data_IF_689258296848
#
_entry.id   IF_689258296848
#
_cell.length_a   1.000
_cell.length_b   1.000
_cell.length_c   1.000
_cell.angle_alpha   90.00
_cell.angle_beta   90.00
_cell.angle_gamma   90.00
#
_symmetry.space_group_name_H-M   'P 1'
#
loop_
_entity.id
_entity.type
_entity.pdbx_description
1 polymer ?
#
# COMPACT_ATOMS: atom_id res chain seq x y z
N UNK A 1 30.26 -18.20 25.93
CA UNK A 1 29.36 -18.18 26.01
C UNK A 1 28.56 -17.49 24.49
N UNK A 2 28.08 -18.33 23.80
CA UNK A 2 27.22 -17.81 22.87
C UNK A 2 25.74 -17.63 23.31
N UNK A 3 25.15 -16.29 23.08
CA UNK A 3 24.30 -15.50 23.39
C UNK A 3 23.00 -16.90 22.52
N UNK A 4 21.61 -16.53 23.27
CA UNK A 4 20.62 -17.71 23.36
C UNK A 4 20.27 -17.23 21.78
N UNK A 5 19.59 -18.11 21.02
CA UNK A 5 19.34 -17.44 19.54
C UNK A 5 17.49 -16.88 20.34
N UNK A 6 17.08 -15.78 19.07
CA UNK A 6 15.93 -14.66 19.57
C UNK A 6 14.88 -15.59 19.18
N UNK A 7 14.14 -16.37 20.19
CA UNK A 7 12.95 -16.89 19.89
C UNK A 7 11.73 -15.84 19.21
N UNK A 8 10.84 -16.57 18.61
CA UNK A 8 10.05 -16.02 18.01
C UNK A 8 8.97 -15.06 18.69
N UNK A 9 9.06 -15.60 19.90
CA UNK A 9 8.24 -14.64 21.02
C UNK A 9 9.27 -13.31 21.19
N UNK A 10 10.56 -13.43 21.04
CA UNK A 10 10.85 -11.99 21.26
C UNK A 10 11.29 -11.06 20.14
N UNK A 11 10.69 -11.35 19.13
CA UNK A 11 10.43 -10.46 18.08
C UNK A 11 9.45 -9.58 18.36
N UNK A 12 9.04 -8.14 18.04
CA UNK A 12 8.19 -7.47 17.36
C UNK A 12 7.03 -8.25 16.93
N UNK A 13 6.20 -8.38 17.41
CA UNK A 13 4.75 -9.08 16.72
C UNK A 13 4.54 -8.03 15.97
N UNK A 14 3.88 -8.12 14.32
CA UNK A 14 3.27 -7.79 13.72
C UNK A 14 1.78 -6.68 14.59
N UNK A 15 1.71 -5.52 14.10
CA UNK A 15 0.37 -4.91 14.57
C UNK A 15 -0.44 -5.97 13.29
N UNK A 16 -1.50 -6.45 13.16
CA UNK A 16 -2.07 -6.78 11.70
C UNK A 16 -3.33 -5.74 11.03
N UNK A 17 -3.26 -5.98 9.96
CA UNK A 17 -4.21 -5.19 9.08
C UNK A 17 -4.99 -5.81 9.02
N UNK A 18 -6.50 -5.75 9.79
CA UNK A 18 -7.41 -6.88 9.65
C UNK A 18 -8.62 -6.31 9.50
N UNK A 19 -9.31 -6.05 8.33
CA UNK A 19 -10.91 -5.07 8.09
C UNK A 19 -10.71 -4.33 7.82
N UNK A 20 -12.00 -3.34 7.79
CA UNK A 20 -12.00 -2.30 7.12
C UNK A 20 -11.50 -1.40 6.77
N UNK A 21 -10.87 -0.24 6.17
CA UNK A 21 -9.84 0.52 6.24
C UNK A 21 -10.33 1.39 5.26
N UNK A 22 -10.26 2.90 5.67
CA UNK A 22 -10.45 3.98 4.60
C UNK A 22 -8.59 4.44 4.49
N UNK A 23 -8.58 4.62 3.30
CA UNK A 23 -7.08 4.51 2.48
C UNK A 23 -7.21 5.51 2.12
N UNK A 24 -6.50 7.07 2.98
CA UNK A 24 -6.13 7.63 2.08
C UNK A 24 -5.05 7.79 0.94
N UNK A 25 -4.96 8.46 0.11
CA UNK A 25 -3.85 8.16 -0.75
C UNK A 25 -3.62 10.13 -0.72
N UNK A 26 -2.68 10.68 -0.04
CA UNK A 26 -2.63 12.05 0.05
C UNK A 26 -2.09 12.75 -1.14
N UNK A 27 -2.78 12.55 -2.60
CA UNK A 27 -2.07 13.44 -3.55
C UNK A 27 -1.73 14.92 -3.57
N UNK A 28 -2.55 15.60 -2.50
CA UNK A 28 -2.06 16.84 -2.13
C UNK A 28 -1.02 17.03 -1.75
N UNK A 29 0.22 16.34 -0.85
CA UNK A 29 1.13 16.26 -0.84
C UNK A 29 2.29 15.65 -1.25
N UNK A 30 1.85 15.15 -2.65
CA UNK A 30 2.40 14.54 -3.58
C UNK A 30 3.57 15.00 -4.45
N UNK A 31 4.37 14.36 -4.59
CA UNK A 31 5.91 15.17 -5.66
C UNK A 31 6.15 14.11 -6.34
N UNK A 32 7.21 14.65 -7.25
CA UNK A 32 8.15 14.05 -8.71
C UNK A 32 9.36 14.86 -8.64
N UNK A 33 10.14 13.67 -8.40
CA UNK A 33 11.59 14.30 -8.33
C UNK A 33 11.74 15.15 -7.24
N UNK A 34 10.63 14.94 -5.73
CA UNK A 34 11.23 16.16 -4.72
C UNK A 34 10.53 17.55 -5.03
N UNK A 35 9.84 18.12 -6.19
CA UNK A 35 9.11 18.83 -6.69
C UNK A 35 7.72 18.78 -6.57
N UNK A 36 7.22 19.53 -5.81
CA UNK A 36 5.27 19.41 -5.42
C UNK A 36 4.92 18.89 -6.96
N UNK A 37 3.96 17.87 -6.92
CA UNK A 37 3.16 17.33 -7.69
C UNK A 37 1.58 16.92 -7.73
N UNK A 38 0.71 17.97 -6.94
CA UNK A 38 -0.32 18.32 -6.57
C UNK A 38 -1.49 17.89 -7.34
N UNK A 39 -2.35 16.89 -6.71
CA UNK A 39 -2.95 16.58 -7.40
C UNK A 39 -4.30 16.26 -6.12
N UNK A 40 -5.86 15.87 -6.63
CA UNK A 40 -6.73 15.59 -5.89
C UNK A 40 -6.48 14.22 -4.73
N UNK A 41 -6.83 14.26 -3.37
CA UNK A 41 -6.40 13.38 -2.41
C UNK A 41 -7.90 12.56 -3.13
N UNK A 42 -7.39 11.30 -2.99
CA UNK A 42 -8.17 10.00 -2.93
C UNK A 42 -8.25 9.26 -1.86
N UNK A 43 -9.71 8.74 -1.25
CA UNK A 43 -9.63 7.89 -0.25
C UNK A 43 -10.24 7.10 -0.76
N UNK A 44 -10.00 5.67 -0.17
CA UNK A 44 -10.44 4.23 -0.79
C UNK A 44 -10.63 3.34 0.48
N UNK A 45 -11.48 2.81 0.26
CA UNK A 45 -12.33 1.62 0.96
C UNK A 45 -11.34 0.10 0.59
N UNK A 46 -10.72 0.06 2.00
CA UNK A 46 -10.15 -1.40 1.81
C UNK A 46 -10.03 -2.52 2.65
N UNK A 47 -10.34 -3.43 2.45
CA UNK A 47 -10.75 -4.81 2.77
C UNK A 47 -8.88 -5.64 3.10
N UNK A 48 -8.54 -5.74 4.22
CA UNK A 48 -7.42 -6.35 4.33
C UNK A 48 -7.46 -7.80 5.49
N UNK A 49 -6.67 -8.51 5.01
CA UNK A 49 -6.71 -9.86 5.63
C UNK A 49 -5.09 -9.70 6.12
N UNK A 50 -4.80 -10.56 7.13
CA UNK A 50 -3.33 -10.96 7.86
C UNK A 50 -3.08 -12.27 8.08
N UNK A 51 -2.13 -12.85 7.50
CA UNK A 51 -2.13 -14.31 8.03
C UNK A 51 -0.55 -14.43 8.42
N UNK A 52 -0.41 -15.30 9.33
CA UNK A 52 1.40 -15.48 9.82
C UNK A 52 1.44 -17.27 9.61
N UNK A 53 2.75 -17.52 9.04
CA UNK A 53 2.94 -18.79 9.46
C UNK A 53 4.70 -18.86 9.27
N UNK A 54 5.18 -19.98 9.74
CA UNK A 54 6.73 -19.61 10.09
C UNK A 54 7.79 -18.92 8.98
N UNK A 55 6.92 -18.79 7.79
CA UNK A 55 8.17 -17.59 7.06
C UNK A 55 7.63 -16.77 7.33
N UNK A 56 6.93 -16.11 8.39
CA UNK A 56 6.46 -14.65 8.28
C UNK A 56 5.02 -14.51 8.11
N UNK A 57 4.46 -12.92 8.36
CA UNK A 57 3.26 -12.42 8.32
C UNK A 57 3.05 -11.74 6.90
N UNK A 58 2.10 -12.14 6.50
CA UNK A 58 1.54 -11.14 5.12
C UNK A 58 0.25 -10.89 5.44
N UNK A 59 0.27 -9.29 4.62
CA UNK A 59 -1.63 -8.83 4.81
C UNK A 59 -1.70 -8.41 3.03
N UNK A 60 -3.01 -8.58 3.05
CA UNK A 60 -3.31 -8.40 1.87
C UNK A 60 -4.38 -7.58 1.42
N UNK A 61 -4.29 -6.65 0.43
CA UNK A 61 -5.50 -5.65 0.44
C UNK A 61 -5.93 -6.23 -0.75
N UNK A 62 -7.08 -6.66 -0.55
CA UNK A 62 -8.02 -7.11 -1.26
C UNK A 62 -8.59 -5.79 -2.80
N UNK A 63 -8.92 -6.24 -3.59
CA UNK A 63 -9.20 -5.43 -4.96
C UNK A 63 -10.89 -5.40 -3.94
N UNK A 64 -10.65 -3.99 -5.15
CA UNK A 64 -12.42 -3.30 -3.89
C UNK A 64 -13.15 -4.01 -4.98
N UNK A 65 -13.74 -4.53 -5.88
CA UNK A 65 -14.65 -5.24 -6.54
C UNK A 65 -15.15 -6.87 -5.98
N UNK A 66 -13.64 -6.78 -4.94
CA UNK A 66 -14.10 -8.07 -3.81
C UNK A 66 -14.65 -7.58 -2.34
N UNK A 67 -14.44 -6.93 -1.95
CA UNK A 67 -14.80 -6.26 -0.48
C UNK A 67 -15.97 -6.45 -0.43
N UNK A 68 -17.13 -7.30 -1.29
CA UNK A 68 -18.18 -7.34 -0.59
C UNK A 68 -18.55 -9.12 -0.69
N UNK A 69 -17.62 -9.94 -1.45
CA UNK A 69 -17.70 -10.77 -1.86
C UNK A 69 -16.74 -12.08 -1.22
N UNK A 70 -15.95 -12.16 -1.72
CA UNK A 70 -14.92 -12.77 -1.51
C UNK A 70 -13.42 -12.54 -0.85
N UNK A 71 -13.28 -12.88 0.85
CA UNK A 71 -11.77 -13.11 1.21
C UNK A 71 -10.89 -13.75 0.73
N UNK A 72 -10.89 -14.92 -0.16
CA UNK A 72 -10.02 -15.39 -0.80
C UNK A 72 -9.73 -14.69 -2.74
N UNK A 73 -10.77 -13.48 -2.76
CA UNK A 73 -9.84 -12.78 -4.10
C UNK A 73 -9.04 -12.25 -4.27
N UNK A 74 -8.14 -12.26 -5.57
CA UNK A 74 -7.11 -11.77 -5.57
C UNK A 74 -6.41 -10.58 -5.02
N UNK A 75 -5.51 -10.52 -4.09
CA UNK A 75 -5.02 -9.39 -3.88
C UNK A 75 -4.45 -8.35 -4.82
N UNK A 76 -5.04 -6.95 -4.11
CA UNK A 76 -4.52 -5.70 -4.66
C UNK A 76 -2.93 -5.38 -4.89
N UNK A 77 -2.39 -6.10 -3.62
CA UNK A 77 -1.20 -5.44 -3.34
C UNK A 77 -1.15 -6.32 -1.68
N UNK A 78 0.14 -6.91 -1.78
CA UNK A 78 0.37 -7.82 -0.81
C UNK A 78 1.38 -7.03 -0.10
N UNK A 79 1.66 -7.17 1.39
CA UNK A 79 2.33 -6.54 2.53
C UNK A 79 3.16 -7.73 2.99
N UNK A 80 4.45 -7.88 3.80
CA UNK A 80 4.87 -8.20 4.16
C UNK A 80 5.85 -7.50 5.56
N UNK A 81 5.99 -8.18 6.85
CA UNK A 81 6.30 -7.79 8.27
C UNK A 81 7.50 -7.72 8.29
N UNK A 82 8.21 -6.60 8.16
CA UNK A 82 9.49 -6.57 8.51
C UNK A 82 10.23 -6.55 10.13
N UNK A 83 9.60 -6.94 10.78
CA UNK A 83 9.90 -6.51 12.44
C UNK A 83 9.62 -5.28 12.86
N UNK A 84 9.21 -4.45 11.69
CA UNK A 84 9.04 -2.73 11.77
C UNK A 84 7.95 -2.11 11.51
N UNK A 85 8.04 -2.53 10.12
CA UNK A 85 6.54 -2.20 9.30
C UNK A 85 6.11 -3.18 8.34
N UNK A 86 5.40 -2.65 8.04
CA UNK A 86 4.72 -3.53 6.30
C UNK A 86 5.09 -2.93 5.19
N UNK A 87 5.94 -3.56 4.39
CA UNK A 87 6.44 -3.26 3.02
C UNK A 87 5.63 -4.18 2.21
N UNK A 88 5.36 -3.54 0.79
CA UNK A 88 4.68 -4.00 -0.54
C UNK A 88 5.88 -3.00 -1.66
N UNK A 89 5.95 -4.14 -2.78
CA UNK A 89 6.51 -3.55 -3.77
C UNK A 89 6.28 -4.65 -5.31
N UNK A 90 6.08 -3.90 -6.24
CA UNK A 90 5.64 -4.44 -7.20
C UNK A 90 5.60 -3.57 -8.67
N UNK A 91 4.99 -3.81 -9.69
CA UNK A 91 4.75 -3.08 -11.10
C UNK A 91 3.16 -2.80 -10.70
N UNK A 92 3.61 -1.68 -11.41
CA UNK A 92 1.89 -0.97 -11.09
C UNK A 92 1.77 -0.10 -12.46
N UNK A 93 0.38 -0.59 -13.31
CA UNK A 93 0.09 0.77 -14.36
C UNK A 93 -0.61 1.84 -13.96
N UNK A 94 0.19 2.52 -14.59
CA UNK A 94 0.08 4.61 -14.49
C UNK A 94 -0.50 4.34 -16.05
N UNK A 95 -1.62 5.47 -15.66
CA UNK A 95 -2.69 5.44 -16.45
C UNK A 95 -2.02 6.96 -17.15
N UNK A 96 -1.66 7.69 -18.59
CA UNK A 96 -1.19 8.99 -18.71
C UNK A 96 -2.45 9.96 -18.34
N UNK A 97 -3.75 9.46 -18.59
CA UNK A 97 -4.90 10.13 -18.52
C UNK A 97 -5.68 9.24 -17.53
N UNK A 98 -6.54 10.20 -16.73
CA UNK A 98 -7.51 9.39 -16.06
C UNK A 98 -8.79 8.85 -16.85
N UNK A 99 -9.14 9.37 -18.07
CA UNK A 99 -9.65 8.65 -19.12
C UNK A 99 -9.07 7.31 -19.82
N UNK A 100 -8.18 7.23 -19.37
CA UNK A 100 -7.55 6.00 -20.05
C UNK A 100 -7.04 6.33 -21.63
N UNK A 101 -6.38 7.71 -21.88
CA UNK A 101 -6.77 8.04 -23.37
C UNK A 101 -5.02 8.51 -23.05
N UNK A 102 -3.69 8.29 -24.48
CA UNK A 102 -2.41 8.60 -23.52
C UNK A 102 -1.51 7.32 -23.36
N UNK A 103 -2.45 6.32 -23.32
CA UNK A 103 -1.31 4.65 -22.91
C UNK A 103 -1.37 4.27 -21.31
N UNK A 104 -0.94 3.36 -21.29
CA UNK A 104 -0.55 3.27 -19.94
C UNK A 104 0.70 2.67 -19.76
N UNK A 105 1.68 3.30 -18.70
CA UNK A 105 3.15 2.95 -17.52
C UNK A 105 3.55 1.83 -17.14
N UNK A 106 3.79 0.76 -17.33
CA UNK A 106 4.38 -0.03 -15.89
C UNK A 106 5.07 1.04 -15.23
N UNK A 107 4.85 1.16 -14.13
CA UNK A 107 5.67 1.67 -13.29
C UNK A 107 6.56 0.58 -11.78
N UNK A 108 7.45 0.74 -11.18
CA UNK A 108 7.66 0.15 -10.05
C UNK A 108 7.18 0.75 -8.69
N UNK A 109 6.08 0.51 -7.85
CA UNK A 109 5.70 0.39 -6.63
C UNK A 109 6.40 0.48 -5.48
N UNK A 110 6.00 1.36 -4.72
CA UNK A 110 6.83 0.66 -3.51
C UNK A 110 6.48 1.59 -2.38
N UNK A 111 5.95 0.37 -1.37
CA UNK A 111 5.22 0.89 -0.11
C UNK A 111 5.37 0.96 0.96
N UNK A 112 5.01 1.67 2.08
CA UNK A 112 5.26 0.92 3.90
C UNK A 112 4.23 1.88 4.24
N UNK A 113 3.89 0.77 5.76
CA UNK A 113 3.01 1.52 6.56
C UNK A 113 3.33 0.85 8.14
N UNK A 114 3.50 1.94 8.60
CA UNK A 114 4.08 1.68 10.13
C UNK A 114 2.68 1.80 10.92
N UNK A 115 2.44 0.98 12.00
CA UNK A 115 1.71 1.17 13.10
C UNK A 115 1.51 2.18 14.14
N UNK A 116 0.50 2.92 13.46
CA UNK A 116 0.76 4.11 15.11
C UNK A 116 0.28 3.71 16.10
N UNK A 117 -0.46 2.60 16.57
CA UNK A 117 -0.31 1.94 18.18
C UNK A 117 -1.78 2.59 18.45
N UNK A 118 -2.71 2.87 17.60
CA UNK A 118 -4.21 3.34 17.65
C UNK A 118 -5.04 2.01 17.04
N UNK A 119 -4.42 1.60 16.16
CA UNK A 119 -5.44 0.46 15.26
C UNK A 119 -5.24 1.02 13.37
N UNK A 120 -4.70 2.38 13.60
CA UNK A 120 -4.33 3.19 12.29
C UNK A 120 -3.24 2.57 11.82
N UNK A 121 -2.70 3.11 10.83
CA UNK A 121 -1.36 2.78 10.17
C UNK A 121 -0.81 4.59 9.28
N UNK A 122 0.64 4.63 9.20
CA UNK A 122 0.68 6.07 8.42
C UNK A 122 2.18 5.12 7.43
N UNK A 123 2.34 5.32 6.20
CA UNK A 123 3.40 5.19 5.62
C UNK A 123 3.22 6.30 4.19
N UNK A 124 4.01 5.65 3.37
CA UNK A 124 4.08 6.26 2.03
C UNK A 124 3.95 5.40 1.07
N UNK A 125 3.90 6.20 -0.14
CA UNK A 125 3.77 5.53 -1.57
C UNK A 125 5.00 6.06 -2.61
N UNK A 126 5.87 5.07 -3.38
CA UNK A 126 6.18 5.56 -4.30
C UNK A 126 6.01 4.77 -5.59
N UNK A 127 6.12 5.35 -6.75
CA UNK A 127 5.90 4.94 -8.14
C UNK A 127 6.92 5.43 -8.53
N UNK A 128 8.18 4.77 -9.54
CA UNK A 128 9.04 4.83 -10.06
C UNK A 128 8.49 4.76 -12.16
N UNK A 129 8.61 5.63 -12.74
CA UNK A 129 8.17 5.84 -13.95
C UNK A 129 9.34 5.90 -14.42
N UNK A 130 9.94 4.76 -15.57
CA UNK A 130 10.49 4.26 -16.34
C UNK A 130 10.24 5.86 -17.78
N UNK A 131 11.97 5.90 -18.25
CA UNK A 131 11.76 6.27 -19.78
C UNK A 131 11.56 5.16 -20.51
N UNK A 132 10.83 5.45 -21.99
CA UNK A 132 9.80 6.50 -21.91
C UNK A 132 8.66 6.63 -20.94
N UNK A 133 8.61 7.34 -20.23
CA UNK A 133 6.70 7.43 -19.83
C UNK A 133 5.97 8.24 -20.41
N UNK A 134 5.06 8.99 -20.01
CA UNK A 134 3.87 9.31 -20.54
C UNK A 134 4.29 10.77 -21.38
N UNK A 135 3.58 11.14 -22.34
CA UNK A 135 3.54 11.93 -23.52
C UNK A 135 3.98 13.36 -22.28
N UNK A 136 5.33 14.22 -22.88
CA UNK A 136 5.43 15.09 -22.15
C UNK A 136 5.96 14.88 -20.42
N UNK A 137 5.97 13.84 -20.26
CA UNK A 137 6.91 13.39 -18.72
C UNK A 137 7.74 12.49 -18.93
N UNK A 138 9.00 12.97 -18.19
CA UNK A 138 10.43 12.56 -18.23
C UNK A 138 9.91 11.43 -17.15
N UNK A 139 11.31 10.40 -16.94
CA UNK A 139 11.28 9.18 -16.21
C UNK A 139 11.68 9.95 -14.82
N UNK A 140 11.06 9.80 -13.86
CA UNK A 140 11.66 10.13 -12.02
C UNK A 140 10.45 9.19 -11.19
N UNK A 141 10.15 9.80 -10.16
CA UNK A 141 9.48 9.11 -9.00
C UNK A 141 8.59 10.42 -8.46
N UNK A 142 7.96 9.65 -8.16
CA UNK A 142 6.32 9.81 -7.66
C UNK A 142 6.18 9.94 -6.00
N UNK A 143 6.29 10.50 -5.15
CA UNK A 143 6.18 10.04 -3.72
C UNK A 143 4.77 10.83 -3.20
N UNK A 144 4.32 9.99 -2.15
CA UNK A 144 2.80 10.90 -1.76
C UNK A 144 2.84 9.91 -0.34
N UNK A 145 2.58 10.57 0.49
CA UNK A 145 1.87 9.90 2.28
C UNK A 145 0.66 9.09 1.81
N UNK A 146 0.28 8.04 2.62
CA UNK A 146 -0.68 7.15 2.52
C UNK A 146 -0.95 6.58 4.20
N UNK A 147 -2.15 6.71 4.53
CA UNK A 147 -2.86 6.82 5.92
C UNK A 147 -3.65 5.66 5.88
N UNK A 148 -4.31 4.76 6.54
CA UNK A 148 -5.10 3.56 6.92
C UNK A 148 -5.64 4.08 8.01
N UNK A 149 -7.00 4.69 8.52
CA UNK A 149 -8.08 4.51 9.30
C UNK A 149 -8.96 3.73 9.83
N UNK A 150 -8.93 2.56 10.44
CA UNK A 150 -10.03 1.49 10.52
C UNK A 150 -11.26 2.14 10.42
N UNK A 151 -12.34 1.61 10.08
CA UNK A 151 -14.12 1.89 9.20
C UNK A 151 -14.56 0.69 9.38
N UNK A 152 -16.16 1.07 9.49
CA UNK A 152 -16.68 -0.39 9.94
C UNK A 152 -17.28 -0.74 8.67
N UNK A 153 -17.95 -2.21 8.40
CA UNK A 153 -17.78 -2.50 6.79
C UNK A 153 -18.58 -1.95 6.07
N UNK A 154 -19.00 -1.69 4.63
CA UNK A 154 -20.24 -1.14 4.21
C UNK A 154 -21.64 -1.62 4.47
N UNK A 155 -22.29 -1.20 3.89
CA UNK A 155 -24.04 -1.50 4.55
C UNK A 155 -23.90 -2.85 4.04
N UNK A 156 -24.73 -3.78 4.30
CA UNK A 156 -25.23 -4.96 3.41
C UNK A 156 -25.79 -4.25 1.94
N UNK A 157 -25.91 -4.82 0.91
CA UNK A 157 -26.54 -4.53 -0.42
C UNK A 157 -27.93 -5.31 -0.35
#
# INVERSE_FOLDING_TARGET
MAPAPVSVADRPEPAPIYGYYNALLDHARQTFNGAPAVAQPATQLGLFTTACDVNGCISRWLRETAISQDLYAPAQFEYRWNGDRWESAGEYPFYCNPDGSGGTVTTQRSDWLRPNGDGSFSGERTFTVPAPGCPGQGPGTYWLPIALTPTDPPPPR
#
